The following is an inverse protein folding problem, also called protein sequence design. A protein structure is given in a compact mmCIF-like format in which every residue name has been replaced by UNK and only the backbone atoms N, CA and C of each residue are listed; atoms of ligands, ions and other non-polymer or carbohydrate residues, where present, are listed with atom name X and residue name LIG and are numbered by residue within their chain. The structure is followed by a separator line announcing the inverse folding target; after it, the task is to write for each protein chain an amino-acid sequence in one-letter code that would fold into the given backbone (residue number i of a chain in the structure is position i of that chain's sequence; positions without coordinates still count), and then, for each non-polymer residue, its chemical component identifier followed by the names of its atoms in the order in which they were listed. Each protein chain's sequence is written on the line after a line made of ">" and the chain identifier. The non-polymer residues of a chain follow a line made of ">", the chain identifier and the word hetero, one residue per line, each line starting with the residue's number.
data_IF_795484314240
#
_entry.id   IF_795484314240
#
_cell.length_a   1.000
_cell.length_b   1.000
_cell.length_c   1.000
_cell.angle_alpha   90.00
_cell.angle_beta   90.00
_cell.angle_gamma   90.00
#
_symmetry.space_group_name_H-M   'P 1'
#
loop_
_entity.id
_entity.type
_entity.pdbx_description
1 polymer ?
#
# COMPACT_ATOMS: atom_id res chain seq x y z
N UNK A 1 11.49 4.36 19.69
CA UNK A 1 11.53 5.12 18.54
C UNK A 1 10.45 5.01 17.56
N UNK A 2 9.43 5.79 17.88
CA UNK A 2 7.55 5.75 17.08
C UNK A 2 7.62 6.08 15.71
N UNK A 3 8.45 7.14 15.60
CA UNK A 3 8.32 7.97 14.26
C UNK A 3 8.81 6.57 12.92
N UNK A 4 10.17 6.14 13.32
CA UNK A 4 10.62 4.81 12.11
C UNK A 4 9.62 3.92 12.52
N UNK A 5 8.86 3.57 13.16
CA UNK A 5 8.20 2.01 12.94
C UNK A 5 6.33 3.07 12.05
N UNK A 6 6.39 4.08 12.20
CA UNK A 6 5.05 4.21 11.53
C UNK A 6 5.79 4.53 10.13
N UNK A 7 7.33 4.96 9.66
CA UNK A 7 7.53 4.97 8.45
C UNK A 7 7.65 3.75 7.50
N UNK A 8 7.53 2.54 8.09
CA UNK A 8 8.08 1.00 8.13
C UNK A 8 6.18 0.43 7.44
N UNK A 9 5.42 1.12 8.71
CA UNK A 9 4.02 0.91 8.94
C UNK A 9 3.25 1.17 7.05
N UNK A 10 3.37 2.73 6.93
CA UNK A 10 3.15 3.60 5.99
C UNK A 10 3.76 2.82 4.79
N UNK A 11 4.84 2.52 4.42
CA UNK A 11 5.51 2.00 3.53
C UNK A 11 5.33 0.68 2.85
N UNK A 12 4.84 0.00 4.23
CA UNK A 12 4.45 -1.49 3.83
C UNK A 12 2.66 -1.55 3.00
N UNK A 13 1.66 -0.72 3.89
CA UNK A 13 0.35 -1.17 3.47
C UNK A 13 0.64 -0.01 1.78
N UNK A 14 1.32 0.98 1.55
CA UNK A 14 1.28 1.46 0.48
C UNK A 14 1.96 0.76 -0.55
N UNK A 15 2.99 -0.30 -0.04
CA UNK A 15 3.37 -1.72 -1.55
C UNK A 15 2.25 -2.07 -1.83
N UNK A 16 1.40 -2.78 -0.83
CA UNK A 16 0.22 -3.69 -0.71
C UNK A 16 -0.90 -3.25 -1.48
N UNK A 17 -1.37 -1.56 -1.32
CA UNK A 17 -2.00 -1.41 -1.98
C UNK A 17 -1.72 -1.06 -3.72
N UNK A 18 -0.76 -0.58 -3.72
CA UNK A 18 -0.04 -0.72 -5.10
C UNK A 18 0.44 -2.11 -6.17
N UNK A 19 0.41 -2.82 -4.52
CA UNK A 19 0.34 -4.70 -5.62
C UNK A 19 -0.69 -5.44 -6.02
N UNK A 20 -2.23 -4.48 -5.06
CA UNK A 20 -3.05 -5.09 -5.26
C UNK A 20 -3.70 -4.53 -6.85
N UNK A 21 -3.44 -3.50 -7.08
CA UNK A 21 -3.87 -2.14 -7.91
C UNK A 21 -2.83 -3.33 -10.03
N UNK A 22 -1.70 -3.66 -9.12
CA UNK A 22 -1.15 -4.07 -10.21
C UNK A 22 -1.07 -5.42 -10.14
N UNK A 23 -1.81 -6.55 -9.47
CA UNK A 23 -2.05 -8.16 -9.58
C UNK A 23 -3.02 -8.37 -11.05
N UNK A 24 -2.53 -9.73 -10.82
CA UNK A 24 -3.44 -10.51 -12.15
C UNK A 24 -4.86 -10.45 -11.23
N UNK A 25 -6.13 -10.82 -12.31
CA UNK A 25 -7.62 -11.11 -11.48
C UNK A 25 -7.43 -11.79 -11.08
N UNK A 26 -7.18 -13.15 -11.08
CA UNK A 26 -6.66 -14.26 -10.35
C UNK A 26 -6.50 -14.04 -8.63
N UNK A 27 -5.65 -13.12 -8.51
CA UNK A 27 -4.87 -12.87 -7.16
C UNK A 27 -5.39 -11.76 -6.61
N UNK A 28 -5.95 -10.91 -7.20
CA UNK A 28 -6.47 -9.94 -6.59
C UNK A 28 -7.66 -10.59 -5.26
N UNK A 29 -8.24 -11.24 -5.15
CA UNK A 29 -8.96 -11.44 -4.42
C UNK A 29 -8.38 -11.74 -2.95
N UNK A 30 -7.04 -12.43 -3.19
CA UNK A 30 -6.36 -13.17 -1.99
C UNK A 30 -5.32 -11.26 -1.25
N UNK A 31 -5.27 -10.73 -1.87
CA UNK A 31 -4.01 -9.72 -1.74
C UNK A 31 -5.06 -8.97 -1.72
N UNK A 32 -6.34 -8.60 -1.78
CA UNK A 32 -7.62 -8.01 -0.81
C UNK A 32 -7.64 -7.76 0.40
N UNK A 33 -8.18 -9.42 0.81
CA UNK A 33 -8.25 -9.49 2.20
C UNK A 33 -7.26 -9.18 2.66
N UNK A 34 -5.83 -9.61 2.36
CA UNK A 34 -4.35 -9.39 3.21
C UNK A 34 -4.12 -7.91 3.53
N UNK A 35 -4.39 -6.70 2.19
CA UNK A 35 -4.68 -5.76 2.67
C UNK A 35 -5.65 -5.00 3.34
N UNK A 36 -6.60 -5.65 3.41
CA UNK A 36 -8.11 -5.26 4.20
C UNK A 36 -7.57 -5.90 5.98
N UNK A 37 -7.14 -6.77 6.23
CA UNK A 37 -6.31 -7.00 7.18
C UNK A 37 -5.43 -6.11 7.62
N UNK A 38 -4.56 -5.44 7.07
CA UNK A 38 -3.45 -4.58 7.25
C UNK A 38 -3.87 -3.19 7.61
N UNK A 39 -4.72 -2.55 6.89
CA UNK A 39 -5.42 -1.84 6.77
C UNK A 39 -6.48 -1.47 8.17
N UNK A 40 -7.19 -3.06 8.66
CA UNK A 40 -7.71 -2.42 10.06
C UNK A 40 -7.33 -2.63 11.08
N UNK A 41 -6.12 -2.81 10.89
CA UNK A 41 -4.63 -3.04 12.14
C UNK A 41 -4.01 -1.89 12.23
N UNK A 42 -4.06 -0.86 11.20
CA UNK A 42 -3.74 0.54 11.00
C UNK A 42 -4.13 1.95 11.80
N UNK A 43 -3.43 2.57 12.56
CA UNK A 43 -4.08 3.69 12.58
C UNK A 43 -4.39 4.33 11.68
N UNK A 44 -5.21 5.57 11.69
CA UNK A 44 -6.05 6.50 10.41
C UNK A 44 -5.13 7.23 9.58
N UNK A 45 -3.85 7.84 10.70
CA UNK A 45 -2.78 8.48 10.08
C UNK A 45 -2.09 7.66 9.09
N UNK A 46 -1.76 6.90 10.08
CA UNK A 46 -0.89 5.59 8.99
C UNK A 46 -1.74 5.40 7.86
N UNK A 47 -2.63 5.13 7.28
CA UNK A 47 -3.70 4.68 6.88
C UNK A 47 -3.42 5.45 5.54
N UNK A 48 -4.41 6.63 6.08
CA UNK A 48 -4.21 8.03 4.76
C UNK A 48 -2.82 8.49 4.46
N UNK A 49 -1.61 8.20 4.92
CA UNK A 49 -0.36 8.17 4.52
C UNK A 49 -0.07 7.21 3.75
N UNK A 50 -0.45 5.94 3.54
CA UNK A 50 -0.26 4.94 3.11
C UNK A 50 -1.05 4.89 1.50
N UNK A 51 -2.26 5.43 1.81
CA UNK A 51 -3.14 5.40 0.43
C UNK A 51 -2.55 6.76 -0.68
N UNK A 52 -1.85 7.94 0.13
CA UNK A 52 -0.91 8.97 -0.96
C UNK A 52 0.01 8.70 -1.44
N UNK A 53 0.60 7.63 -0.34
CA UNK A 53 1.87 7.17 -0.91
C UNK A 53 1.77 6.03 -2.22
N UNK A 54 0.93 5.14 -2.15
CA UNK A 54 0.20 4.13 -2.87
C UNK A 54 0.32 4.63 -4.61
N UNK A 55 -0.36 5.86 -4.48
CA UNK A 55 -0.90 6.71 -5.72
C UNK A 55 0.24 7.44 -6.02
N UNK A 56 1.18 8.03 -5.38
CA UNK A 56 2.99 8.63 -5.84
C UNK A 56 3.23 7.11 -6.27
N UNK A 57 3.33 6.22 -5.81
CA UNK A 57 4.39 4.78 -6.42
C UNK A 57 3.52 4.19 -7.82
N UNK A 58 2.16 4.18 -7.86
CA UNK A 58 1.70 4.02 -8.99
C UNK A 58 1.56 4.89 -9.86
N UNK A 59 1.60 6.39 -9.68
CA UNK A 59 1.69 7.37 -10.92
C UNK A 59 3.36 7.77 -11.12
N UNK A 60 4.63 6.98 -10.47
CA UNK A 60 5.80 7.10 -10.83
C UNK A 60 6.15 5.98 -11.66
N UNK A 61 6.12 4.64 -10.68
CA UNK A 61 5.92 3.37 -11.50
C UNK A 61 5.53 3.06 -12.70
N UNK A 62 4.61 4.11 -13.32
CA UNK A 62 3.78 3.81 -14.81
C UNK A 62 5.07 4.74 -15.60
N UNK A 63 5.82 5.68 -14.98
CA UNK A 63 6.88 6.35 -15.92
C UNK A 63 7.84 6.15 -16.24
N UNK A 64 8.33 4.47 -15.60
CA UNK A 64 9.86 4.62 -15.67
C UNK A 64 10.19 2.70 -16.34
N UNK A 65 8.92 2.58 -17.33
CA UNK A 65 8.66 1.23 -18.38
C UNK A 65 8.49 1.75 -19.97
N UNK A 66 8.62 2.71 -20.15
CA UNK A 66 8.30 3.72 -21.43
C UNK A 66 9.97 3.56 -22.29
#
# INVERSE_FOLDING_TARGET
>A
NLLFQSGKIVRGLAMMTAALQRAPAADQPWIRSMQEEAFAAAGEADRRTAISLADDILTKGNNGDQ
#
